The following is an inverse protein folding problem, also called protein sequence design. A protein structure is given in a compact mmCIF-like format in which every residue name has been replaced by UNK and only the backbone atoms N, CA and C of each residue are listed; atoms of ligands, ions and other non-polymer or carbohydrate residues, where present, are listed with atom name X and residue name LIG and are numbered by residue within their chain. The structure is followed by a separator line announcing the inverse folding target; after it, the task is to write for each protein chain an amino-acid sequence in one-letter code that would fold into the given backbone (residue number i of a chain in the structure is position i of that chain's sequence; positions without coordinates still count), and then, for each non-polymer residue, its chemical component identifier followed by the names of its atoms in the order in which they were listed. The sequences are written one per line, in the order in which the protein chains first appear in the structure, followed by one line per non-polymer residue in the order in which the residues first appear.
data_IF_081844542900
#
_entry.id   IF_081844542900
#
_cell.length_a   1.000
_cell.length_b   1.000
_cell.length_c   1.000
_cell.angle_alpha   90.00
_cell.angle_beta   90.00
_cell.angle_gamma   90.00
#
_symmetry.space_group_name_H-M   'P 1'
#
loop_
_entity.id
_entity.type
_entity.pdbx_description
1 polymer ?
#
# COMPACT_ATOMS: atom_id res chain seq x y z
N UNK A 1 9.68 17.53 -18.45
CA UNK A 1 9.00 16.94 -17.56
C UNK A 1 9.18 16.77 -15.96
N UNK A 2 10.72 17.02 -16.09
CA UNK A 2 11.72 16.94 -14.65
C UNK A 2 11.53 18.68 -13.60
N UNK A 3 11.65 19.29 -15.16
CA UNK A 3 11.97 20.80 -14.55
C UNK A 3 10.78 21.37 -14.39
N UNK A 4 9.57 20.84 -14.51
CA UNK A 4 8.22 21.40 -13.94
C UNK A 4 7.87 21.02 -12.68
N UNK A 5 8.32 19.88 -12.53
CA UNK A 5 7.70 19.63 -11.28
C UNK A 5 8.45 19.39 -9.90
N UNK A 6 10.14 20.05 -10.24
CA UNK A 6 10.81 20.18 -9.24
C UNK A 6 10.40 22.03 -8.32
N UNK A 7 10.14 22.22 -9.34
CA UNK A 7 9.40 23.75 -8.66
C UNK A 7 7.77 23.70 -8.07
N UNK A 8 7.28 22.98 -8.42
CA UNK A 8 5.92 22.52 -7.38
C UNK A 8 6.13 22.46 -6.41
N UNK A 9 7.14 21.54 -6.07
CA UNK A 9 7.34 20.65 -4.44
C UNK A 9 7.97 21.90 -3.82
N UNK A 10 7.48 22.48 -3.02
CA UNK A 10 8.06 23.25 -1.68
C UNK A 10 9.12 22.28 -0.89
N UNK A 11 10.47 22.68 -1.29
CA UNK A 11 11.74 21.67 -0.49
C UNK A 11 10.91 21.07 0.83
N UNK A 12 10.00 22.41 1.20
CA UNK A 12 9.78 21.63 2.83
C UNK A 12 8.32 20.84 2.80
N UNK A 13 8.28 20.25 1.80
CA UNK A 13 6.83 19.18 2.08
C UNK A 13 7.14 18.10 3.22
N UNK A 14 6.51 18.70 4.30
CA UNK A 14 6.21 18.01 5.43
C UNK A 14 5.24 17.34 5.17
N UNK A 15 5.62 15.83 5.28
CA UNK A 15 5.19 14.60 5.09
C UNK A 15 4.19 14.15 6.12
N UNK A 16 2.70 14.10 6.31
CA UNK A 16 1.77 13.67 7.13
C UNK A 16 1.76 14.66 8.43
N UNK A 17 1.69 16.50 7.74
CA UNK A 17 1.64 17.48 8.67
C UNK A 17 0.18 17.70 8.89
N UNK A 18 -1.15 16.48 8.43
CA UNK A 18 -2.20 17.10 8.41
C UNK A 18 -3.09 17.82 7.72
N UNK A 19 -2.20 18.26 6.74
CA UNK A 19 -2.74 19.42 5.90
C UNK A 19 -3.13 18.69 4.27
N UNK A 20 -3.50 19.27 2.97
CA UNK A 20 -3.89 19.27 2.22
C UNK A 20 -2.70 19.61 1.11
N UNK A 21 -2.14 19.36 -0.12
CA UNK A 21 -1.21 19.75 -1.06
C UNK A 21 -2.36 19.91 -2.16
N UNK A 22 -2.34 21.16 -2.60
CA UNK A 22 -2.79 20.95 -3.94
C UNK A 22 -2.44 21.08 -5.32
N UNK A 23 -2.69 20.55 -5.78
CA UNK A 23 -2.44 19.88 -7.26
C UNK A 23 -3.09 20.73 -8.63
N UNK A 24 -3.68 22.01 -8.14
CA UNK A 24 -4.76 22.71 -9.31
C UNK A 24 -5.56 21.83 -9.62
N UNK A 25 -5.79 21.92 -10.96
CA UNK A 25 -7.12 21.50 -11.59
C UNK A 25 -6.52 19.51 -11.39
N UNK A 26 -5.79 19.08 -11.12
CA UNK A 26 -5.90 17.76 -10.63
C UNK A 26 -5.91 17.47 -9.05
N UNK A 27 -6.60 18.40 -8.72
CA UNK A 27 -7.27 18.36 -7.14
C UNK A 27 -6.52 18.40 -6.26
N UNK A 28 -6.71 17.89 -5.21
CA UNK A 28 -5.44 17.99 -4.26
C UNK A 28 -5.18 16.30 -3.28
N UNK A 29 -4.65 15.87 -2.47
CA UNK A 29 -3.73 15.15 -2.12
C UNK A 29 -3.55 15.41 -0.60
N UNK A 30 -4.04 14.67 0.28
CA UNK A 30 -3.43 13.81 1.55
C UNK A 30 -2.69 13.02 2.04
N UNK A 31 -1.64 13.03 2.55
CA UNK A 31 -0.57 12.22 2.46
C UNK A 31 -0.45 11.54 4.07
N UNK A 32 -1.06 10.27 4.11
CA UNK A 32 -1.42 9.34 5.10
C UNK A 32 -0.05 8.90 5.24
N UNK A 33 1.10 8.62 4.73
CA UNK A 33 2.52 7.75 4.72
C UNK A 33 3.40 8.73 4.15
N UNK A 34 4.65 8.29 4.50
CA UNK A 34 5.39 8.19 5.58
C UNK A 34 4.95 9.30 6.65
N UNK A 35 4.76 8.75 8.45
CA UNK A 35 5.23 9.90 9.01
C UNK A 35 6.74 10.50 9.58
N UNK A 36 6.74 11.20 10.20
CA UNK A 36 8.26 11.76 10.52
C UNK A 36 9.16 11.02 11.12
N UNK A 37 8.42 10.10 12.09
CA UNK A 37 9.07 8.60 12.55
C UNK A 37 9.67 7.78 11.68
N UNK A 38 9.11 7.39 10.76
CA UNK A 38 9.05 6.49 9.83
C UNK A 38 10.55 6.95 9.10
N UNK A 39 10.57 7.86 8.77
CA UNK A 39 11.53 9.03 7.73
C UNK A 39 12.95 8.60 8.58
N UNK A 40 12.46 8.90 9.72
CA UNK A 40 13.78 8.86 10.70
C UNK A 40 14.44 7.59 10.96
N UNK A 41 13.66 7.01 10.99
CA UNK A 41 13.92 5.41 11.33
C UNK A 41 14.56 4.99 10.05
N UNK A 42 14.19 5.12 8.83
CA UNK A 42 14.69 4.65 7.44
C UNK A 42 16.13 5.94 7.40
N UNK A 43 16.27 7.07 7.44
CA UNK A 43 17.66 7.63 8.03
C UNK A 43 18.66 7.10 8.71
N UNK A 44 18.18 6.18 9.30
CA UNK A 44 18.92 5.68 10.69
C UNK A 44 19.43 4.40 10.18
N UNK A 45 18.56 3.52 9.80
CA UNK A 45 18.84 2.44 8.94
C UNK A 45 19.76 2.30 7.62
N UNK A 46 19.69 3.78 6.81
CA UNK A 46 20.24 3.63 5.25
C UNK A 46 21.81 4.09 6.20
N UNK A 47 21.89 4.77 7.36
CA UNK A 47 23.25 5.26 7.52
C UNK A 47 23.77 4.28 8.32
N UNK A 48 23.20 2.95 9.17
CA UNK A 48 23.55 1.92 9.86
C UNK A 48 24.24 0.89 8.85
N UNK A 49 23.57 0.62 7.57
CA UNK A 49 23.92 -0.19 6.47
C UNK A 49 24.97 0.05 6.11
N UNK A 50 25.19 1.46 5.51
CA UNK A 50 26.26 2.74 4.84
C UNK A 50 27.06 2.06 5.86
N UNK A 51 27.51 2.52 7.12
CA UNK A 51 28.95 2.02 7.67
C UNK A 51 29.16 0.35 7.65
N UNK A 52 27.94 -0.53 7.93
CA UNK A 52 28.48 -1.90 7.65
C UNK A 52 29.12 -1.75 6.64
N UNK A 53 29.27 -1.35 5.19
CA UNK A 53 29.31 -1.67 3.81
C UNK A 53 30.47 -1.21 3.61
N UNK A 54 31.24 0.16 4.83
CA UNK A 54 32.33 0.66 4.07
C UNK A 54 33.42 0.81 5.63
N UNK A 55 33.32 -0.16 6.34
CA UNK A 55 34.18 -0.53 7.28
C UNK A 55 34.12 1.00 8.65
N UNK A 56 33.30 1.74 8.25
CA UNK A 56 33.40 2.60 9.28
C UNK A 56 34.66 4.33 8.84
N UNK A 57 35.36 3.59 7.00
CA UNK A 57 35.90 4.73 6.20
C UNK A 57 35.80 5.49 5.90
N UNK A 58 34.41 5.98 6.20
CA UNK A 58 34.22 6.99 5.82
C UNK A 58 33.20 8.03 6.32
N UNK A 59 33.70 9.13 7.02
CA UNK A 59 32.68 9.45 7.81
C UNK A 59 31.90 9.99 7.43
N UNK A 60 30.31 9.92 7.30
CA UNK A 60 29.61 10.77 6.95
C UNK A 60 29.13 11.95 7.25
N UNK A 61 29.77 12.92 6.89
CA UNK A 61 29.35 14.22 7.22
C UNK A 61 27.43 14.61 6.74
N UNK A 62 27.20 14.70 8.33
CA UNK A 62 25.80 14.82 8.04
C UNK A 62 24.68 16.44 7.23
N UNK A 63 24.73 16.03 6.31
CA UNK A 63 24.27 16.82 5.02
C UNK A 63 23.37 15.96 3.78
N UNK A 64 21.75 16.84 4.28
CA UNK A 64 20.70 16.17 3.46
C UNK A 64 21.10 15.60 2.20
N UNK A 65 21.91 16.25 1.32
CA UNK A 65 22.13 16.30 0.09
C UNK A 65 22.66 14.72 -0.65
N UNK A 66 22.95 13.87 0.75
CA UNK A 66 23.79 12.75 0.84
C UNK A 66 23.21 11.32 0.48
N UNK A 67 21.59 11.73 1.03
CA UNK A 67 20.61 10.68 1.39
C UNK A 67 19.93 10.23 0.18
N UNK A 68 20.17 10.74 -0.73
CA UNK A 68 19.62 10.78 -2.06
C UNK A 68 20.48 9.87 -2.88
N UNK A 69 21.98 10.07 -2.71
CA UNK A 69 22.65 9.33 -3.52
C UNK A 69 22.93 8.26 -3.07
N UNK A 70 22.91 8.25 -1.16
CA UNK A 70 23.07 6.80 -0.64
C UNK A 70 21.77 5.91 -1.45
N UNK A 71 20.36 6.45 -1.36
CA UNK A 71 19.93 5.71 -1.46
C UNK A 71 19.72 5.19 -2.98
N UNK A 72 20.02 5.67 -3.73
CA UNK A 72 20.32 5.16 -5.33
C UNK A 72 21.37 4.21 -5.00
N UNK A 73 22.72 4.38 -4.45
CA UNK A 73 23.53 3.58 -4.44
C UNK A 73 22.78 2.13 -3.45
N UNK A 74 22.25 2.04 -2.86
CA UNK A 74 22.13 0.97 -2.36
C UNK A 74 20.86 0.03 -2.74
N UNK A 75 19.93 1.23 -3.25
CA UNK A 75 18.98 0.31 -4.52
C UNK A 75 19.59 -0.56 -5.51
N UNK A 76 20.91 0.51 -5.70
CA UNK A 76 21.69 -0.01 -7.30
C UNK A 76 22.03 -2.30 -6.76
N UNK A 77 22.39 -1.86 -5.51
CA UNK A 77 23.18 -3.06 -4.80
C UNK A 77 22.56 -3.87 -4.42
N UNK A 78 21.08 -3.99 -4.17
CA UNK A 78 20.03 -4.27 -3.21
C UNK A 78 19.44 -5.40 -4.58
N UNK A 79 19.18 -4.34 -5.58
CA UNK A 79 18.52 -5.15 -7.09
C UNK A 79 19.43 -6.44 -7.73
N UNK A 80 20.50 -6.38 -7.64
CA UNK A 80 21.29 -7.65 -7.62
C UNK A 80 21.14 -8.81 -6.71
N UNK A 81 21.05 -8.95 -5.90
CA UNK A 81 20.54 -9.75 -5.03
C UNK A 81 19.67 -10.40 -5.28
N UNK A 82 18.08 -9.70 -5.23
CA UNK A 82 16.60 -10.08 -5.66
C UNK A 82 16.57 -11.02 -6.68
N UNK A 83 17.30 -10.64 -7.78
CA UNK A 83 17.09 -12.08 -9.04
C UNK A 83 17.42 -13.12 -8.71
N UNK A 84 18.22 -13.63 -7.67
CA UNK A 84 18.16 -14.97 -7.44
C UNK A 84 17.15 -15.53 -6.30
N UNK A 85 16.44 -15.29 -5.97
CA UNK A 85 15.42 -15.75 -4.91
C UNK A 85 13.74 -16.09 -5.62
N UNK A 86 14.39 -17.60 -6.41
CA UNK A 86 13.25 -18.28 -6.50
C UNK A 86 12.25 -18.97 -5.49
N UNK A 87 11.55 -18.00 -5.02
CA UNK A 87 10.48 -17.97 -4.09
C UNK A 87 9.23 -18.94 -4.34
N UNK A 88 9.20 -20.77 -4.48
CA UNK A 88 8.40 -21.68 -4.60
C UNK A 88 7.19 -21.20 -3.88
N UNK A 89 6.28 -20.96 -4.46
CA UNK A 89 4.99 -20.38 -3.75
C UNK A 89 4.69 -22.07 -3.27
N UNK A 90 4.12 -22.39 -1.90
CA UNK A 90 3.61 -22.91 -1.81
C UNK A 90 1.56 -23.41 -2.24
N UNK A 91 1.03 -24.36 -2.89
CA UNK A 91 0.25 -23.68 -3.57
C UNK A 91 -0.75 -24.93 -2.78
N UNK A 92 -1.14 -25.31 -1.73
CA UNK A 92 -2.14 -25.63 -0.92
C UNK A 92 -3.11 -24.33 -0.35
N UNK A 93 -4.46 -24.56 -1.62
CA UNK A 93 -5.59 -23.65 -1.41
C UNK A 93 -6.11 -23.98 -0.07
N UNK A 94 -5.89 -23.79 1.40
CA UNK A 94 -6.95 -22.91 2.28
C UNK A 94 -7.66 -22.40 1.72
N UNK A 95 -9.05 -22.78 2.26
CA UNK A 95 -10.04 -21.93 1.90
C UNK A 95 -9.89 -20.58 2.14
N UNK A 96 -10.42 -19.30 1.33
CA UNK A 96 -9.83 -17.62 2.25
C UNK A 96 -10.75 -17.47 3.19
N UNK A 97 -11.62 -18.30 3.92
CA UNK A 97 -12.23 -18.55 5.27
C UNK A 97 -10.72 -18.71 6.34
N UNK A 98 -10.04 -20.04 5.82
CA UNK A 98 -9.03 -20.32 6.75
C UNK A 98 -7.95 -19.05 6.80
N UNK A 99 -7.85 -18.60 5.76
CA UNK A 99 -6.82 -17.51 5.23
C UNK A 99 -7.46 -16.36 6.65
N UNK A 100 -8.46 -16.10 6.66
CA UNK A 100 -9.12 -14.85 7.22
C UNK A 100 -9.15 -15.22 8.62
N UNK A 101 -9.24 -16.23 9.46
CA UNK A 101 -9.16 -17.07 10.30
C UNK A 101 -7.51 -16.70 10.68
N UNK A 102 -6.47 -17.00 10.03
CA UNK A 102 -5.15 -16.34 10.70
C UNK A 102 -4.87 -15.23 11.18
N UNK A 103 -4.02 -14.75 12.19
CA UNK A 103 -3.60 -13.58 12.51
C UNK A 103 -2.87 -12.96 11.73
N UNK A 104 -3.00 -11.63 11.81
CA UNK A 104 -2.72 -10.62 10.92
C UNK A 104 -1.13 -10.84 11.14
N UNK A 105 0.16 -10.56 10.51
CA UNK A 105 1.80 -10.33 10.61
C UNK A 105 1.99 -8.93 9.89
N UNK A 106 2.53 -7.87 10.61
CA UNK A 106 2.72 -6.79 10.29
C UNK A 106 4.37 -6.92 9.67
N UNK A 107 4.73 -6.26 8.84
CA UNK A 107 5.76 -5.73 8.46
C UNK A 107 6.65 -4.90 8.78
N UNK A 108 8.03 -5.17 9.05
CA UNK A 108 8.71 -4.43 10.09
C UNK A 108 9.89 -3.48 9.18
N UNK A 109 9.72 -3.57 7.84
CA UNK A 109 10.76 -3.18 6.89
C UNK A 109 10.74 -1.32 7.13
N UNK A 110 11.54 -0.84 7.31
CA UNK A 110 11.69 0.22 7.34
C UNK A 110 11.60 1.27 6.20
N UNK A 111 12.04 0.66 4.72
CA UNK A 111 11.65 0.89 3.64
C UNK A 111 9.94 0.88 3.39
N UNK A 112 9.28 0.15 3.69
CA UNK A 112 7.76 -0.04 3.64
C UNK A 112 6.67 0.80 4.72
N UNK A 113 7.53 0.87 5.48
CA UNK A 113 6.87 1.91 6.46
C UNK A 113 7.48 3.61 6.47
N UNK A 114 8.44 3.75 5.85
CA UNK A 114 9.04 5.04 4.75
C UNK A 114 8.25 5.35 3.74
N UNK A 115 7.07 4.21 2.85
CA UNK A 115 6.94 4.09 1.45
C UNK A 115 5.50 5.26 1.60
N UNK A 116 5.20 6.64 0.38
CA UNK A 116 4.37 7.20 0.31
C UNK A 116 2.88 6.55 0.02
N UNK A 117 1.86 6.71 0.70
CA UNK A 117 0.70 6.74 0.48
C UNK A 117 -0.05 8.27 0.38
N UNK A 118 -1.01 8.11 0.26
CA UNK A 118 -1.99 9.44 -0.07
C UNK A 118 -3.11 9.10 0.07
N UNK A 119 -4.23 10.00 -0.22
CA UNK A 119 -5.58 10.09 -0.58
C UNK A 119 -5.67 11.69 -1.80
N UNK A 120 -6.18 11.02 -2.42
CA UNK A 120 -6.21 12.11 -4.09
C UNK A 120 -7.91 12.39 -3.97
N UNK A 121 -8.07 13.16 -3.93
CA UNK A 121 -9.27 14.11 -4.23
C UNK A 121 -9.58 14.52 -4.98
N UNK A 122 -10.37 14.30 -6.30
CA UNK A 122 -10.91 15.44 -7.47
C UNK A 122 -12.08 15.15 -8.12
N UNK A 123 -12.92 16.00 -8.30
CA UNK A 123 -14.45 16.02 -8.54
C UNK A 123 -15.12 15.20 -7.39
N UNK A 124 -15.38 15.39 -6.29
CA UNK A 124 -15.97 14.70 -5.36
C UNK A 124 -15.62 13.11 -5.11
N UNK A 125 -14.42 12.99 -6.08
CA UNK A 125 -14.15 11.32 -5.97
C UNK A 125 -12.59 11.42 -4.93
N UNK A 126 -12.64 9.78 -4.41
CA UNK A 126 -11.68 9.68 -3.01
C UNK A 126 -10.94 8.59 -3.66
N UNK A 127 -9.61 8.70 -3.88
CA UNK A 127 -8.70 7.78 -4.00
C UNK A 127 -7.69 6.99 -3.29
N UNK A 128 -7.31 6.01 -2.36
CA UNK A 128 -6.92 5.89 -1.58
C UNK A 128 -5.31 5.14 -2.54
N UNK A 129 -4.43 5.70 -2.12
CA UNK A 129 -2.98 5.09 -3.16
C UNK A 129 -2.51 4.17 -1.83
N UNK A 130 -1.78 3.37 -1.90
CA UNK A 130 -1.04 2.77 -0.56
C UNK A 130 0.60 2.72 -0.80
N UNK A 131 1.04 2.73 -1.89
CA UNK A 131 2.30 2.23 -1.96
C UNK A 131 2.61 0.77 -1.35
N UNK A 132 3.71 1.03 -0.80
CA UNK A 132 3.92 -0.57 -0.24
C UNK A 132 3.73 0.12 1.14
N UNK A 133 3.41 0.84 1.76
CA UNK A 133 3.18 1.45 3.50
C UNK A 133 2.45 0.35 4.31
N UNK A 134 3.17 0.45 5.29
CA UNK A 134 2.60 -0.68 5.90
C UNK A 134 1.02 0.07 6.96
N UNK A 135 0.39 -1.23 7.53
CA UNK A 135 -0.65 -0.60 8.02
C UNK A 135 -0.76 0.24 9.26
N UNK A 136 0.05 0.33 10.26
CA UNK A 136 -0.06 0.78 11.23
C UNK A 136 0.56 1.99 10.45
N UNK A 137 1.00 2.41 9.91
CA UNK A 137 1.31 3.74 9.20
C UNK A 137 0.05 4.58 8.70
N UNK A 138 -0.57 3.84 7.80
CA UNK A 138 -1.33 3.79 7.43
C UNK A 138 -2.68 4.13 8.38
N UNK A 139 -2.86 3.49 9.14
CA UNK A 139 -4.27 3.87 10.33
C UNK A 139 -3.62 5.08 10.98
N UNK A 140 -2.23 5.89 11.35
CA UNK A 140 -2.11 6.91 11.74
C UNK A 140 -2.15 8.06 11.12
N UNK A 141 -2.30 7.76 9.51
CA UNK A 141 -2.42 9.07 8.52
C UNK A 141 -3.91 8.99 8.72
N UNK A 142 -4.93 7.85 8.33
CA UNK A 142 -6.17 7.69 8.38
C UNK A 142 -7.28 8.61 9.51
N UNK A 143 -6.28 8.37 10.80
CA UNK A 143 -6.84 8.56 11.92
C UNK A 143 -7.03 10.62 11.57
N UNK A 144 -5.32 11.25 11.56
CA UNK A 144 -5.20 12.26 11.18
C UNK A 144 -6.09 12.96 10.02
N UNK A 145 -6.05 12.11 8.63
CA UNK A 145 -7.14 12.53 7.57
C UNK A 145 -8.81 12.52 8.41
N UNK A 146 -8.85 11.60 9.23
CA UNK A 146 -10.54 11.56 9.80
C UNK A 146 -10.53 12.92 10.55
N UNK A 147 -9.76 13.45 11.03
CA UNK A 147 -9.70 14.88 11.88
C UNK A 147 -9.57 15.67 11.71
N UNK A 148 -8.91 15.55 10.35
CA UNK A 148 -9.17 17.04 9.49
C UNK A 148 -10.29 16.92 8.54
N UNK A 149 -11.12 16.27 8.07
CA UNK A 149 -12.38 16.42 7.68
C UNK A 149 -13.08 16.30 8.90
N UNK A 150 -13.35 16.27 10.17
CA UNK A 150 -14.23 16.11 10.89
C UNK A 150 -15.14 14.84 10.86
N UNK A 151 -14.48 13.80 10.18
CA UNK A 151 -15.13 12.28 10.43
C UNK A 151 -15.01 11.62 11.73
N UNK A 152 -16.15 11.01 12.43
CA UNK A 152 -15.79 10.29 13.35
C UNK A 152 -14.76 9.33 13.58
N UNK A 153 -13.86 9.06 15.00
CA UNK A 153 -13.33 8.26 14.40
C UNK A 153 -13.42 6.45 14.62
N UNK A 154 -14.55 5.96 14.93
CA UNK A 154 -14.84 4.94 14.55
C UNK A 154 -16.00 4.94 13.44
N UNK A 155 -16.20 5.87 12.64
CA UNK A 155 -16.65 5.88 11.08
C UNK A 155 -15.25 5.20 10.05
N UNK A 156 -16.08 4.38 9.39
CA UNK A 156 -15.26 4.07 8.15
C UNK A 156 -15.45 4.93 7.12
N UNK A 157 -14.11 5.14 6.16
CA UNK A 157 -14.11 5.99 5.38
C UNK A 157 -14.13 5.11 4.22
N UNK A 158 -14.83 5.39 3.07
CA UNK A 158 -15.74 5.03 2.24
C UNK A 158 -14.76 5.79 0.83
N UNK A 159 -13.86 4.73 -0.11
CA UNK A 159 -12.88 5.20 -0.89
C UNK A 159 -13.61 5.23 -2.23
N UNK A 160 -13.76 5.66 -3.32
CA UNK A 160 -14.08 5.34 -4.56
C UNK A 160 -13.29 4.39 -5.48
N UNK A 161 -11.91 4.28 -5.13
CA UNK A 161 -11.12 2.80 -5.37
C UNK A 161 -9.65 3.31 -4.32
N UNK A 162 -9.44 1.82 -3.75
CA UNK A 162 -8.00 1.84 -3.30
C UNK A 162 -6.83 0.42 -3.80
N UNK A 163 -5.86 1.27 -4.05
CA UNK A 163 -4.71 0.84 -4.23
C UNK A 163 -4.20 -0.09 -3.00
N UNK A 164 -4.41 -1.79 -3.20
CA UNK A 164 -3.99 -2.09 -2.34
C UNK A 164 -2.10 -1.74 -2.05
N UNK A 165 -2.04 -2.07 -0.92
CA UNK A 165 -0.74 -2.06 -0.43
C UNK A 165 0.75 -3.10 -1.07
N UNK A 166 1.54 -2.79 -1.40
CA UNK A 166 2.90 -3.58 -1.52
C UNK A 166 2.61 -5.19 -2.61
N UNK A 167 1.78 -4.56 -3.62
CA UNK A 167 1.17 -5.69 -4.77
C UNK A 167 0.15 -6.65 -4.05
N UNK A 168 -0.64 -6.45 -3.13
CA UNK A 168 -1.50 -7.26 -2.34
C UNK A 168 -0.36 -8.12 -0.94
N UNK A 169 0.81 -7.94 -0.66
CA UNK A 169 1.45 -8.79 0.16
C UNK A 169 0.89 -8.83 1.24
N UNK A 170 0.63 -10.43 2.25
CA UNK A 170 0.17 -10.44 3.06
C UNK A 170 0.56 -9.83 4.78
N UNK A 171 1.12 -8.90 4.36
CA UNK A 171 1.75 -8.03 6.23
C UNK A 171 1.25 -6.83 6.04
N UNK A 172 0.95 -6.56 4.69
CA UNK A 172 0.34 -4.36 4.71
C UNK A 172 -0.56 -4.13 4.66
N UNK A 173 -1.76 -5.17 4.62
CA UNK A 173 -2.76 -5.22 4.67
C UNK A 173 -3.63 -5.43 5.71
N UNK A 174 -3.82 -5.29 6.72
CA UNK A 174 -4.28 -5.95 8.61
C UNK A 174 -5.99 -5.66 8.81
N UNK A 175 -6.18 -6.55 9.02
CA UNK A 175 -7.97 -6.29 9.82
C UNK A 175 -8.31 -4.83 10.11
N UNK A 176 -7.13 -4.56 10.93
CA UNK A 176 -7.12 -3.31 11.57
C UNK A 176 -7.03 -2.40 10.96
N UNK A 177 -6.36 -2.41 10.05
CA UNK A 177 -6.54 -1.39 9.05
C UNK A 177 -7.85 -1.24 7.79
N UNK A 178 -8.52 -2.14 7.90
CA UNK A 178 -9.54 -2.39 7.37
C UNK A 178 -10.99 -2.12 8.10
N UNK A 179 -10.65 -1.62 9.38
CA UNK A 179 -11.73 -1.51 10.26
C UNK A 179 -12.21 0.12 9.99
N UNK A 180 -10.99 0.69 9.46
CA UNK A 180 -10.98 2.09 9.34
C UNK A 180 -11.07 2.57 7.47
N UNK A 181 -11.38 2.16 6.63
CA UNK A 181 -11.36 1.74 5.82
C UNK A 181 -11.94 1.13 4.52
N UNK A 182 -13.18 1.70 3.76
CA UNK A 182 -13.70 0.64 3.01
C UNK A 182 -13.36 1.03 1.27
N UNK A 183 -13.85 0.00 0.34
CA UNK A 183 -14.11 0.83 -0.98
C UNK A 183 -15.03 -0.28 -2.02
N UNK A 184 -15.74 -0.01 -2.56
CA UNK A 184 -16.09 -0.99 -3.57
C UNK A 184 -15.02 -1.52 -4.79
N UNK A 185 -14.32 -0.75 -5.25
CA UNK A 185 -12.93 -1.17 -6.14
C UNK A 185 -11.79 -1.50 -5.28
N UNK A 186 -11.04 -2.93 -5.21
CA UNK A 186 -9.53 -2.78 -4.62
C UNK A 186 -9.01 -2.92 -6.38
N UNK A 187 -8.00 -2.23 -5.76
CA UNK A 187 -6.95 -2.36 -7.41
C UNK A 187 -5.72 -2.99 -7.19
N UNK A 188 -5.02 -4.22 -7.39
CA UNK A 188 -4.15 -5.04 -7.58
C UNK A 188 -3.29 -4.52 -8.58
N UNK A 189 -2.12 -3.83 -8.47
CA UNK A 189 -1.19 -3.46 -9.35
C UNK A 189 0.42 -4.35 -9.37
N UNK A 190 0.92 -4.88 -10.52
CA UNK A 190 1.71 -5.24 -10.68
C UNK A 190 1.44 -7.00 -9.68
N UNK A 191 2.43 -7.46 -10.08
CA UNK A 191 2.73 -9.40 -9.38
C UNK A 191 4.17 -9.77 -9.02
N UNK A 192 4.21 -10.48 -8.05
CA UNK A 192 5.49 -11.07 -6.97
C UNK A 192 4.86 -12.38 -7.41
N UNK A 193 6.05 -13.08 -7.01
CA UNK A 193 5.91 -14.38 -6.73
C UNK A 193 5.25 -14.75 -5.48
N UNK A 194 5.07 -14.05 -4.71
CA UNK A 194 4.50 -14.34 -3.46
C UNK A 194 3.02 -13.17 -3.33
N UNK A 195 2.77 -12.43 -4.01
CA UNK A 195 1.82 -11.36 -4.42
C UNK A 195 0.98 -11.43 -5.35
N UNK A 196 -0.42 -11.12 -5.44
CA UNK A 196 -1.31 -11.05 -4.27
C UNK A 196 -1.24 -12.19 -3.28
N UNK A 197 -1.22 -11.97 -2.01
CA UNK A 197 -1.16 -13.33 -1.34
C UNK A 197 -2.75 -13.55 -0.58
N UNK A 198 -3.31 -15.04 -0.52
CA UNK A 198 -4.51 -15.61 -0.72
C UNK A 198 -5.25 -14.36 0.93
N UNK A 199 -4.00 -14.15 2.25
CA UNK A 199 -4.38 -13.92 3.10
C UNK A 199 -4.84 -12.32 3.34
N UNK A 200 -4.39 -11.45 2.26
CA UNK A 200 -4.83 -10.34 1.59
C UNK A 200 -6.30 -9.62 1.13
N UNK A 201 -6.14 -10.82 -0.16
CA UNK A 201 -7.24 -11.33 -0.84
C UNK A 201 -8.87 -11.53 0.59
N UNK A 202 -8.57 -12.53 1.06
CA UNK A 202 -9.04 -13.04 2.70
C UNK A 202 -9.64 -11.89 3.65
N UNK A 203 -8.78 -11.21 3.77
CA UNK A 203 -8.99 -10.00 4.53
C UNK A 203 -9.88 -8.70 4.27
N UNK A 204 -10.24 -8.52 2.64
CA UNK A 204 -10.80 -7.52 1.88
C UNK A 204 -11.90 -8.26 1.89
N UNK A 205 -11.86 -9.69 1.32
CA UNK A 205 -13.45 -10.27 1.09
C UNK A 205 -14.51 -10.70 2.39
N UNK A 206 -13.66 -10.79 3.49
CA UNK A 206 -14.48 -10.65 4.49
C UNK A 206 -14.73 -10.01 5.80
N UNK A 207 -14.35 -8.51 5.94
CA UNK A 207 -13.91 -7.36 6.38
C UNK A 207 -14.86 -6.83 6.34
N UNK A 208 -15.57 -7.02 7.62
CA UNK A 208 -17.38 -5.92 7.66
C UNK A 208 -17.39 -4.78 6.71
N UNK A 209 -18.67 -4.63 5.46
CA UNK A 209 -19.05 -4.01 4.45
C UNK A 209 -19.10 -2.74 5.03
N UNK A 210 -19.21 -1.33 4.90
CA UNK A 210 -20.22 -0.51 5.00
C UNK A 210 -21.39 -0.44 4.43
N UNK A 211 -22.02 -0.17 5.09
CA UNK A 211 -23.54 -0.03 4.33
C UNK A 211 -23.89 0.37 3.25
N UNK A 212 -23.34 1.16 2.84
CA UNK A 212 -23.13 1.87 0.98
C UNK A 212 -22.30 1.05 0.23
N UNK A 213 -21.72 0.14 0.43
CA UNK A 213 -21.20 -0.86 -0.28
C UNK A 213 -21.73 -2.70 -0.19
N UNK A 214 -22.59 -2.64 -1.46
CA UNK A 214 -23.42 -3.98 -1.54
C UNK A 214 -22.30 -5.23 -2.03
N UNK A 215 -21.63 -4.76 -3.25
CA UNK A 215 -20.42 -5.49 -3.75
C UNK A 215 -19.09 -5.25 -3.90
N UNK A 216 -17.97 -5.92 -3.53
CA UNK A 216 -16.52 -5.70 -3.99
C UNK A 216 -16.05 -6.08 -5.17
N UNK A 217 -15.26 -5.33 -5.90
CA UNK A 217 -14.48 -5.72 -7.37
C UNK A 217 -13.09 -5.97 -6.62
N UNK A 218 -12.60 -6.61 -7.56
CA UNK A 218 -10.89 -7.00 -7.27
C UNK A 218 -10.50 -6.80 -9.37
N UNK A 219 -9.83 -5.79 -9.31
CA UNK A 219 -9.01 -5.39 -10.08
C UNK A 219 -7.73 -5.88 -10.01
N UNK A 220 -7.40 -6.81 -11.68
CA UNK A 220 -6.19 -7.20 -11.23
C UNK A 220 -5.44 -6.58 -12.74
N UNK A 221 -4.04 -5.70 -12.74
CA UNK A 221 -3.81 -5.23 -13.75
C UNK A 221 -2.47 -5.48 -14.45
N UNK A 222 -2.03 -7.26 -14.07
CA UNK A 222 -1.24 -7.74 -14.50
C UNK A 222 -1.56 -8.91 -15.30
N UNK A 223 -1.25 -9.52 -15.98
CA UNK A 223 -1.64 -10.80 -16.71
C UNK A 223 -0.49 -12.06 -16.65
N UNK A 224 0.82 -11.60 -15.87
CA UNK A 224 1.91 -12.24 -15.42
C UNK A 224 1.13 -13.29 -14.17
N UNK A 225 0.37 -13.33 -13.85
CA UNK A 225 -0.21 -14.14 -12.77
C UNK A 225 -0.30 -15.66 -13.04
N UNK A 226 0.88 -16.09 -13.29
CA UNK A 226 1.26 -17.74 -13.61
C UNK A 226 1.15 -18.39 -12.49
N UNK A 227 0.88 -17.67 -11.25
CA UNK A 227 0.00 -18.48 -10.16
C UNK A 227 -1.72 -18.34 -10.34
N UNK A 228 -1.77 -18.47 -11.27
CA UNK A 228 -3.43 -18.61 -11.16
C UNK A 228 -4.24 -17.90 -10.22
N UNK A 229 -3.62 -16.84 -9.45
CA UNK A 229 -4.47 -16.38 -8.05
C UNK A 229 -5.92 -15.82 -8.95
N UNK A 230 -6.01 -15.23 -10.25
CA UNK A 230 -7.36 -15.19 -10.85
C UNK A 230 -8.29 -15.81 -11.19
N UNK A 231 -7.80 -16.91 -11.69
CA UNK A 231 -8.57 -18.61 -11.92
C UNK A 231 -8.97 -18.46 -9.91
N UNK A 232 -8.03 -18.80 -9.65
CA UNK A 232 -8.55 -19.66 -8.55
C UNK A 232 -9.36 -18.54 -7.35
N UNK A 233 -9.30 -17.23 -8.26
CA UNK A 233 -10.52 -16.49 -7.40
C UNK A 233 -11.68 -16.38 -7.96
N UNK A 234 -11.38 -16.62 -9.57
CA UNK A 234 -13.07 -16.99 -10.13
C UNK A 234 -13.99 -18.40 -9.85
N UNK A 235 -12.65 -19.14 -9.38
CA UNK A 235 -13.90 -20.40 -8.92
C UNK A 235 -14.32 -20.34 -7.63
N UNK A 236 -13.42 -19.45 -6.62
CA UNK A 236 -14.37 -18.88 -5.19
C UNK A 236 -15.27 -18.01 -5.39
N UNK A 237 -15.50 -17.51 -6.73
CA UNK A 237 -16.59 -16.31 -6.73
C UNK A 237 -17.88 -17.20 -6.65
N UNK A 238 -18.01 -18.09 -7.17
CA UNK A 238 -19.57 -18.90 -7.02
C UNK A 238 -20.25 -19.23 -5.41
N UNK A 239 -18.62 -19.73 -4.51
CA UNK A 239 -19.01 -20.15 -3.45
C UNK A 239 -19.23 -19.27 -2.53
N UNK A 240 -18.76 -17.99 -3.07
CA UNK A 240 -18.82 -17.02 -2.21
C UNK A 240 -20.46 -15.72 -2.31
N UNK A 241 -20.54 -16.23 -3.31
CA UNK A 241 -22.17 -16.14 -3.74
C UNK A 241 -22.98 -16.77 -2.60
N UNK A 242 -23.11 -18.05 -2.94
CA UNK A 242 -23.43 -18.59 -1.27
C UNK A 242 -23.51 -18.24 0.04
N UNK A 243 -22.31 -17.78 -0.01
CA UNK A 243 -22.50 -17.29 1.68
C UNK A 243 -23.23 -15.87 1.90
N UNK A 244 -23.87 -15.25 0.73
CA UNK A 244 -24.40 -13.90 0.56
C UNK A 244 -23.10 -13.01 0.51
N UNK A 245 -21.58 -13.21 0.18
CA UNK A 245 -20.68 -12.34 -0.33
C UNK A 245 -20.91 -12.03 -2.06
N UNK A 246 -20.83 -11.08 -2.18
CA UNK A 246 -20.94 -10.86 -3.56
C UNK A 246 -19.82 -9.82 -4.06
N UNK A 247 -18.70 -10.44 -4.63
CA UNK A 247 -17.48 -10.33 -5.49
C UNK A 247 -17.35 -10.18 -6.97
N UNK A 248 -17.09 -9.68 -7.71
CA UNK A 248 -16.63 -9.27 -8.82
C UNK A 248 -15.00 -9.35 -8.92
N UNK A 249 -14.37 -10.00 -9.79
CA UNK A 249 -13.18 -10.47 -10.27
C UNK A 249 -12.38 -10.00 -11.88
N UNK A 250 -11.89 -8.84 -11.90
CA UNK A 250 -11.98 -8.35 -13.70
C UNK A 250 -10.04 -8.05 -13.49
N UNK A 251 -10.32 -8.66 -14.67
CA UNK A 251 -8.33 -8.29 -15.09
C UNK A 251 -8.57 -6.24 -16.22
N UNK A 252 -8.04 -5.90 -16.12
CA UNK A 252 -8.07 -4.78 -16.55
C UNK A 252 -7.08 -3.86 -16.48
N UNK A 253 -6.79 -2.71 -17.57
CA UNK A 253 -5.84 -1.80 -17.43
C UNK A 253 -6.76 0.11 -17.33
N UNK A 254 -7.78 -0.46 -17.27
CA UNK A 254 -8.49 0.88 -17.17
C UNK A 254 -9.28 0.77 -16.22
N UNK A 255 -10.08 1.68 -15.27
CA UNK A 255 -11.16 1.68 -14.38
C UNK A 255 -11.87 3.33 -14.48
N UNK A 256 -12.92 3.01 -15.16
CA UNK A 256 -13.65 4.38 -14.77
C UNK A 256 -14.51 4.08 -13.44
N UNK A 257 -14.25 5.33 -12.93
CA UNK A 257 -14.71 5.81 -11.17
C UNK A 257 -16.22 6.68 -10.98
#
# INVERSE_FOLDING_TARGET
IQEHWADAWDKNLKLVDGEYLSLGELGKIFIVSPTQTAINELNKHLLDEFAKMFYGKYPLEQGKEKGVELFELLSLLYNQKELLAENKISSSIGTLKAEYGKPDREDSSETNRASIAFVWELNDKKILLLGDATSEVVIEGIKAYKKKNQIPSDEKIRFDAIKVPHHGSKTNLSKELLKHIDSENWIFCGCTSSAPHLHTLANIIYSTQSDAIQKRRLYFNSTYYKNNIYDKMKAEVAMLKNEGIEIEVAQINEIAL
#
